data_IF_804813846258
#
_entry.id   IF_804813846258
#
_cell.length_a   1.000
_cell.length_b   1.000
_cell.length_c   1.000
_cell.angle_alpha   90.00
_cell.angle_beta   90.00
_cell.angle_gamma   90.00
#
_symmetry.space_group_name_H-M   'P 1'
#
loop_
_entity.id
_entity.type
_entity.pdbx_description
1 polymer ?
#
# COMPACT_ATOMS: atom_id res chain seq x y z
N UNK A 1 72.84 -12.55 53.90
CA UNK A 1 71.30 -13.40 53.89
C UNK A 1 70.37 -12.52 53.30
N UNK A 2 69.48 -13.10 52.70
CA UNK A 2 68.70 -12.57 51.33
C UNK A 2 67.70 -11.41 52.15
N UNK A 3 67.05 -10.55 51.23
CA UNK A 3 66.34 -10.24 50.91
C UNK A 3 65.92 -9.35 49.50
N UNK A 4 65.63 -10.24 48.30
CA UNK A 4 64.76 -9.37 46.95
C UNK A 4 63.45 -9.23 47.56
N UNK A 5 63.51 -7.92 46.88
CA UNK A 5 61.73 -7.47 46.80
C UNK A 5 61.80 -7.39 45.96
N UNK A 6 60.70 -8.08 45.04
CA UNK A 6 59.78 -8.32 43.77
C UNK A 6 58.88 -7.97 44.04
N UNK A 7 59.04 -6.86 43.28
CA UNK A 7 57.71 -5.75 43.13
C UNK A 7 57.28 -6.69 41.47
N UNK A 8 55.74 -6.94 42.13
CA UNK A 8 54.97 -7.74 41.21
C UNK A 8 54.35 -6.30 40.25
N UNK A 9 53.94 -6.12 38.98
CA UNK A 9 53.53 -5.74 38.17
C UNK A 9 52.12 -6.32 37.86
N UNK A 10 50.92 -5.69 38.54
CA UNK A 10 49.91 -6.28 37.98
C UNK A 10 49.24 -5.17 37.00
N UNK A 11 49.11 -5.61 35.36
CA UNK A 11 48.58 -4.98 34.47
C UNK A 11 47.39 -5.37 34.12
N UNK A 12 46.39 -5.12 34.49
CA UNK A 12 44.76 -5.10 33.58
C UNK A 12 44.76 -4.63 32.63
N UNK A 13 44.41 -5.40 31.76
CA UNK A 13 44.12 -5.10 30.02
C UNK A 13 42.18 -5.49 30.69
N UNK A 14 41.78 -4.37 30.54
CA UNK A 14 40.35 -4.67 30.45
C UNK A 14 40.29 -4.65 28.52
N UNK A 15 40.44 -5.57 28.44
CA UNK A 15 39.51 -5.98 26.81
C UNK A 15 38.32 -5.42 26.48
N UNK A 16 37.78 -4.48 26.13
CA UNK A 16 36.75 -4.38 26.06
C UNK A 16 36.49 -4.76 24.30
N UNK A 17 35.08 -5.58 24.30
CA UNK A 17 34.68 -5.86 22.87
C UNK A 17 33.69 -4.86 22.40
N UNK A 18 34.51 -4.32 21.59
CA UNK A 18 33.71 -3.03 20.73
C UNK A 18 33.54 -3.90 19.41
N UNK A 19 32.12 -4.47 19.81
CA UNK A 19 31.44 -4.91 18.54
C UNK A 19 31.29 -4.03 17.23
N UNK A 20 31.86 -3.87 16.43
CA UNK A 20 31.52 -2.87 14.89
C UNK A 20 30.39 -3.82 14.44
N UNK A 21 29.43 -3.25 14.06
CA UNK A 21 28.63 -4.07 12.78
C UNK A 21 28.71 -2.85 12.02
N UNK A 22 29.77 -3.34 10.87
CA UNK A 22 29.72 -2.94 9.93
C UNK A 22 28.41 -3.23 8.88
N UNK A 23 27.91 -2.19 8.50
CA UNK A 23 26.47 -2.29 7.74
C UNK A 23 26.44 -3.04 6.69
N UNK A 24 25.75 -3.82 6.65
CA UNK A 24 25.55 -4.57 5.32
C UNK A 24 25.01 -3.51 4.42
N UNK A 25 25.84 -3.54 3.40
CA UNK A 25 24.85 -3.11 2.54
C UNK A 25 23.49 -3.46 2.00
N UNK A 26 22.73 -3.15 1.70
CA UNK A 26 21.19 -3.27 2.09
C UNK A 26 21.00 -4.18 0.69
N UNK A 27 21.69 -4.97 0.49
CA UNK A 27 21.20 -5.73 -0.98
C UNK A 27 19.31 -5.90 -0.65
N UNK A 28 18.94 -6.03 -1.21
CA UNK A 28 17.37 -6.21 -0.93
C UNK A 28 16.89 -7.66 -0.61
N UNK A 29 16.78 -7.98 0.20
CA UNK A 29 15.91 -8.79 1.39
C UNK A 29 14.95 -9.55 0.59
N UNK A 30 15.17 -10.60 -0.46
CA UNK A 30 13.60 -11.25 -0.99
C UNK A 30 13.14 -11.74 0.04
N UNK A 31 11.73 -12.10 0.18
CA UNK A 31 10.73 -12.40 1.10
C UNK A 31 10.09 -13.37 -0.13
N UNK A 32 10.04 -14.42 -0.11
CA UNK A 32 8.68 -15.37 -1.14
C UNK A 32 7.58 -15.62 0.00
N UNK A 33 6.82 -15.32 -0.86
CA UNK A 33 5.34 -15.39 -0.15
C UNK A 33 4.43 -16.74 -0.25
N UNK A 34 3.64 -16.82 0.35
CA UNK A 34 2.92 -18.30 0.08
C UNK A 34 2.01 -18.08 -1.34
N UNK A 35 2.07 -18.83 -2.57
CA UNK A 35 1.50 -18.73 -3.44
C UNK A 35 2.49 -18.21 -4.76
N UNK A 36 3.71 -17.73 -4.47
CA UNK A 36 4.29 -17.78 -5.58
C UNK A 36 5.27 -16.08 -5.61
N UNK A 37 4.39 -15.18 -4.88
CA UNK A 37 4.71 -13.94 -4.95
C UNK A 37 6.08 -13.62 -4.40
N UNK A 38 6.76 -12.60 -4.92
CA UNK A 38 8.44 -12.27 -4.19
C UNK A 38 8.17 -10.96 -3.78
N UNK A 39 8.68 -10.61 -2.48
CA UNK A 39 8.91 -8.97 -2.47
C UNK A 39 10.10 -8.55 -2.28
N UNK A 40 10.43 -7.74 -2.45
CA UNK A 40 12.08 -6.88 -2.30
C UNK A 40 11.77 -6.10 -1.13
N UNK A 41 12.17 -5.86 0.02
CA UNK A 41 12.86 -4.71 0.73
C UNK A 41 13.25 -3.84 0.20
N UNK A 42 13.15 -2.72 0.18
CA UNK A 42 13.82 -1.17 -0.79
C UNK A 42 14.03 -0.22 -0.06
N UNK A 43 14.78 0.31 0.27
CA UNK A 43 15.59 0.95 1.01
C UNK A 43 14.46 2.54 0.70
N UNK A 44 13.27 3.23 1.78
CA UNK A 44 12.26 4.15 1.57
C UNK A 44 12.67 5.11 0.79
N UNK A 45 14.27 5.71 0.44
CA UNK A 45 14.23 6.65 -0.17
C UNK A 45 14.48 6.60 -1.80
N UNK A 46 14.87 5.29 -2.49
CA UNK A 46 15.35 4.07 -3.29
C UNK A 46 14.01 3.93 -3.61
N UNK A 47 12.61 4.03 -3.32
CA UNK A 47 11.46 3.05 -3.69
C UNK A 47 11.04 3.96 -5.16
N UNK A 48 10.75 3.45 -5.97
CA UNK A 48 9.92 3.56 -7.33
C UNK A 48 9.58 5.19 -7.70
N UNK A 49 8.91 5.94 -6.23
CA UNK A 49 7.81 6.89 -6.07
C UNK A 49 9.23 8.27 -6.80
N UNK A 50 10.15 7.97 -5.95
CA UNK A 50 11.33 8.93 -6.31
C UNK A 50 11.89 9.36 -8.41
N UNK A 51 11.52 8.42 -9.06
CA UNK A 51 11.31 8.68 -10.28
C UNK A 51 10.92 9.07 -11.01
N UNK A 52 9.98 9.72 -10.53
CA UNK A 52 9.20 10.92 -10.94
C UNK A 52 9.32 12.16 -10.78
N UNK A 53 9.80 12.84 -11.72
CA UNK A 53 10.01 14.62 -11.82
C UNK A 53 9.54 15.47 -10.52
N UNK A 54 8.44 15.17 -9.91
CA UNK A 54 8.08 16.01 -9.43
C UNK A 54 8.42 15.97 -7.95
N UNK A 55 8.96 14.24 -7.61
CA UNK A 55 9.35 14.21 -6.23
C UNK A 55 10.98 14.13 -6.44
N UNK A 56 11.66 14.71 -6.96
CA UNK A 56 13.30 13.97 -6.82
C UNK A 56 13.83 14.72 -5.25
N UNK A 57 13.31 15.80 -4.71
CA UNK A 57 13.65 16.42 -3.53
C UNK A 57 12.75 16.06 -2.85
N UNK A 58 11.54 15.57 -2.99
CA UNK A 58 10.38 15.04 -1.59
C UNK A 58 11.36 14.53 -0.59
N UNK A 59 10.67 15.83 0.50
CA UNK A 59 11.25 14.90 1.99
C UNK A 59 10.02 14.13 2.34
N UNK A 60 10.25 13.02 2.69
CA UNK A 60 8.97 11.95 3.06
C UNK A 60 8.62 12.61 4.84
N UNK A 61 7.38 12.46 4.46
CA UNK A 61 6.15 12.31 5.60
C UNK A 61 6.26 10.69 6.16
N UNK A 62 7.21 10.47 6.91
CA UNK A 62 6.83 9.11 7.67
C UNK A 62 5.25 8.90 8.56
N UNK A 63 4.92 9.80 8.63
CA UNK A 63 3.23 9.29 9.96
C UNK A 63 2.59 10.95 9.37
N UNK A 64 1.41 11.25 9.65
CA UNK A 64 0.48 11.78 9.29
C UNK A 64 0.58 12.95 10.65
N UNK A 65 -0.05 14.19 10.17
CA UNK A 65 0.51 14.96 11.44
C UNK A 65 -0.98 14.56 11.93
N UNK A 66 -1.90 14.31 12.27
CA UNK A 66 -3.14 14.07 12.63
C UNK A 66 -4.21 13.76 11.59
N UNK A 67 -5.01 12.36 12.29
CA UNK A 67 -6.00 11.77 10.93
C UNK A 67 -7.75 12.38 11.45
N UNK A 68 -8.37 12.75 10.41
CA UNK A 68 -9.69 13.52 10.34
C UNK A 68 -10.74 12.85 11.74
N UNK A 69 -11.10 13.92 12.49
CA UNK A 69 -12.13 13.68 12.63
C UNK A 69 -14.04 13.12 12.47
N UNK A 70 -14.35 12.50 12.87
CA UNK A 70 -15.81 12.59 12.46
C UNK A 70 -15.79 11.47 11.48
N UNK A 71 -14.94 10.70 10.85
CA UNK A 71 -15.07 9.42 9.87
C UNK A 71 -15.47 8.55 9.86
N UNK A 72 -16.13 8.61 11.39
CA UNK A 72 -16.62 6.75 12.16
C UNK A 72 -17.75 6.69 11.37
N UNK A 73 -17.65 5.14 10.72
CA UNK A 73 -18.69 4.85 10.32
C UNK A 73 -19.52 3.45 11.08
N UNK A 74 -20.99 4.13 11.49
CA UNK A 74 -22.03 3.34 12.15
C UNK A 74 -22.67 2.49 11.54
N UNK A 75 -22.48 0.93 11.37
CA UNK A 75 -24.10 0.11 10.74
C UNK A 75 -24.04 -0.84 11.81
N UNK A 76 -25.40 -1.06 11.80
CA UNK A 76 -25.70 -2.65 12.39
C UNK A 76 -25.53 -3.85 11.66
N UNK A 77 -24.76 -3.72 10.64
CA UNK A 77 -24.04 -4.84 9.83
C UNK A 77 -22.19 -5.18 10.29
N UNK A 78 -21.70 -3.98 11.41
CA UNK A 78 -20.49 -4.27 11.39
C UNK A 78 -20.31 -4.93 12.59
N UNK A 79 -21.35 -5.44 13.47
CA UNK A 79 -20.86 -6.57 14.58
C UNK A 79 -20.28 -7.84 14.36
N UNK A 80 -20.13 -8.71 13.20
CA UNK A 80 -19.21 -9.34 13.12
C UNK A 80 -18.25 -9.83 11.90
N UNK A 81 -18.00 -8.34 11.62
CA UNK A 81 -16.62 -8.30 10.13
C UNK A 81 -15.39 -8.80 10.58
N UNK A 82 -14.61 -9.11 10.08
CA UNK A 82 -12.94 -9.28 10.48
C UNK A 82 -12.43 -8.29 9.19
N UNK A 83 -10.78 -7.82 9.62
CA UNK A 83 -10.42 -7.39 9.05
C UNK A 83 -9.19 -8.39 7.66
N UNK A 84 -9.74 -8.52 6.63
CA UNK A 84 -8.65 -9.16 5.68
C UNK A 84 -7.61 -8.24 5.43
N UNK A 85 -6.27 -8.88 5.02
CA UNK A 85 -5.11 -8.73 5.67
C UNK A 85 -4.17 -8.71 3.94
N UNK A 86 -3.47 -7.87 3.28
CA UNK A 86 -2.35 -7.86 3.07
C UNK A 86 -1.43 -9.26 3.39
N UNK A 87 -0.50 -9.89 2.60
CA UNK A 87 0.61 -10.57 3.31
C UNK A 87 1.25 -9.76 4.17
N UNK A 88 1.32 -9.99 5.21
CA UNK A 88 2.54 -9.18 6.22
C UNK A 88 3.56 -9.64 5.86
N UNK A 89 4.98 -8.94 5.85
CA UNK A 89 6.08 -8.67 5.94
C UNK A 89 7.13 -8.17 6.71
N UNK A 90 8.29 -8.72 7.17
CA UNK A 90 8.96 -7.95 8.29
C UNK A 90 10.21 -7.49 7.32
N UNK A 91 10.06 -6.49 6.80
CA UNK A 91 10.88 -5.23 6.02
C UNK A 91 11.49 -4.73 6.99
N UNK A 92 12.93 -4.67 7.12
CA UNK A 92 13.88 -3.92 8.07
C UNK A 92 13.39 -2.40 7.90
N UNK A 93 13.67 -1.62 8.94
CA UNK A 93 12.95 -0.43 9.40
C UNK A 93 14.00 0.58 8.37
N UNK A 94 13.52 1.22 7.61
CA UNK A 94 14.39 1.98 6.88
C UNK A 94 13.69 1.93 5.31
N UNK A 95 13.35 0.77 4.88
CA UNK A 95 12.55 -0.13 4.22
C UNK A 95 11.47 -0.57 3.76
N UNK A 96 10.93 -0.35 2.50
CA UNK A 96 9.12 -1.17 1.88
C UNK A 96 9.20 -2.16 1.32
N UNK A 97 8.08 -2.55 1.66
CA UNK A 97 8.03 -3.92 0.33
C UNK A 97 7.47 -3.83 -0.59
N UNK A 98 8.26 -4.25 -1.79
CA UNK A 98 7.82 -4.29 -3.39
C UNK A 98 7.57 -5.66 -3.40
N UNK A 99 6.08 -5.68 -3.72
CA UNK A 99 6.23 -6.90 -4.92
C UNK A 99 6.28 -6.99 -6.11
N UNK A 100 7.88 -7.54 -6.26
CA UNK A 100 8.10 -8.07 -7.91
C UNK A 100 6.79 -8.84 -8.61
N UNK A 101 6.34 -8.27 -9.86
CA UNK A 101 5.30 -8.35 -10.29
C UNK A 101 5.46 -7.40 -12.01
N UNK A 102 5.84 -8.45 -12.68
CA UNK A 102 6.13 -7.52 -13.84
C UNK A 102 4.83 -7.50 -15.21
N UNK A 103 3.43 -7.44 -14.54
CA UNK A 103 2.32 -7.34 -15.23
C UNK A 103 1.35 -6.94 -15.09
N UNK A 104 0.97 -5.85 -14.17
CA UNK A 104 -0.13 -5.09 -13.64
C UNK A 104 -0.30 -3.69 -14.05
N UNK A 105 0.65 -3.37 -15.38
CA UNK A 105 0.67 -2.11 -16.05
C UNK A 105 -1.03 -1.71 -16.60
N UNK A 106 -1.54 -2.57 -16.83
CA UNK A 106 -3.16 -2.52 -17.53
C UNK A 106 -4.20 -2.48 -16.91
N UNK A 107 -4.27 -2.57 -15.36
CA UNK A 107 -5.25 -2.27 -14.58
C UNK A 107 -5.79 -0.87 -14.51
N UNK A 108 -4.99 -0.15 -15.10
CA UNK A 108 -5.15 1.51 -14.85
C UNK A 108 -6.72 2.04 -15.03
N UNK A 109 -6.91 1.90 -16.56
CA UNK A 109 -7.85 1.91 -16.69
C UNK A 109 -9.49 1.76 -15.82
N UNK A 110 -9.36 0.55 -15.35
CA UNK A 110 -10.43 -0.41 -14.69
C UNK A 110 -10.68 -0.15 -13.49
N UNK A 111 -9.85 0.27 -12.39
CA UNK A 111 -10.65 0.58 -10.86
C UNK A 111 -11.34 2.13 -10.68
N UNK A 112 -10.91 2.78 -11.52
CA UNK A 112 -11.53 4.02 -12.22
C UNK A 112 -13.05 3.45 -12.26
N UNK A 113 -13.87 4.25 -11.38
CA UNK A 113 -15.36 3.88 -11.34
C UNK A 113 -15.62 5.45 -12.18
N UNK A 114 -15.52 5.70 -13.38
CA UNK A 114 -16.33 6.48 -14.42
C UNK A 114 -17.43 5.84 -14.88
N UNK A 115 -17.99 4.50 -14.77
CA UNK A 115 -18.87 4.00 -15.65
C UNK A 115 -20.45 3.88 -14.14
N UNK A 116 -20.41 5.42 -13.56
CA UNK A 116 -21.85 5.66 -13.45
C UNK A 116 -22.70 6.09 -14.25
N UNK A 117 -21.58 6.64 -14.93
CA UNK A 117 -22.76 7.09 -16.56
C UNK A 117 -21.56 7.10 -17.50
N UNK A 118 -21.42 5.89 -18.08
CA UNK A 118 -20.70 5.42 -19.28
C UNK A 118 -20.65 3.99 -20.08
N UNK A 119 -22.04 4.50 -21.21
CA UNK A 119 -22.49 3.45 -22.07
C UNK A 119 -21.74 2.73 -22.91
N UNK A 120 -20.56 3.07 -23.17
CA UNK A 120 -20.08 2.26 -24.05
C UNK A 120 -18.67 1.89 -23.69
N UNK A 121 -18.17 1.37 -22.75
CA UNK A 121 -17.91 0.17 -21.82
C UNK A 121 -18.71 -1.11 -21.11
N UNK A 122 -18.20 -2.18 -21.70
CA UNK A 122 -18.92 -2.77 -21.12
C UNK A 122 -18.53 -3.30 -19.26
N UNK A 123 -18.79 -2.76 -18.97
CA UNK A 123 -18.45 -2.15 -17.65
C UNK A 123 -19.95 -2.11 -16.63
N UNK A 124 -20.24 -2.97 -15.58
CA UNK A 124 -21.13 -2.75 -14.44
C UNK A 124 -20.70 -2.32 -13.85
N UNK A 125 -20.83 -1.13 -13.35
CA UNK A 125 -21.06 -0.66 -11.92
C UNK A 125 -22.18 -0.02 -11.28
N UNK A 126 -21.86 -0.09 -9.60
CA UNK A 126 -22.64 0.46 -8.92
C UNK A 126 -22.54 0.71 -7.79
N UNK A 127 -23.07 2.09 -7.02
CA UNK A 127 -21.62 2.56 -6.23
C UNK A 127 -22.54 4.16 -5.75
N UNK A 128 -22.05 4.93 -5.16
CA UNK A 128 -22.52 6.22 -4.52
C UNK A 128 -21.45 7.33 -4.67
N UNK A 129 -21.93 8.41 -5.94
CA UNK A 129 -21.39 9.34 -6.01
C UNK A 129 -21.30 10.51 -5.43
N UNK A 130 -20.68 11.78 -4.78
CA UNK A 130 -20.57 12.82 -3.99
C UNK A 130 -20.19 13.88 -4.38
N UNK A 131 -20.38 15.09 -4.62
CA UNK A 131 -20.25 16.45 -5.41
C UNK A 131 -19.54 17.02 -4.27
N UNK A 132 -18.80 17.98 -4.35
CA UNK A 132 -18.53 18.97 -3.50
C UNK A 132 -17.03 19.43 -2.86
N UNK A 133 -16.71 19.53 -1.92
CA UNK A 133 -15.43 19.94 -1.26
C UNK A 133 -15.36 18.95 -0.40
N UNK A 134 -14.13 17.78 -0.70
CA UNK A 134 -14.03 16.50 0.18
C UNK A 134 -12.32 16.85 -0.03
N UNK A 135 -12.61 16.46 1.34
CA UNK A 135 -10.88 16.31 2.18
C UNK A 135 -10.74 14.81 2.37
N UNK A 136 -11.29 14.10 2.54
CA UNK A 136 -11.06 12.90 3.15
C UNK A 136 -12.55 11.83 3.09
N UNK A 137 -12.42 10.23 2.40
CA UNK A 137 -13.40 9.13 2.66
C UNK A 137 -12.88 7.73 2.97
N UNK A 138 -13.55 7.79 4.18
CA UNK A 138 -13.31 6.38 4.92
C UNK A 138 -14.83 5.31 4.07
N UNK A 139 -14.16 3.95 3.68
CA UNK A 139 -15.18 3.03 3.57
C UNK A 139 -14.47 1.68 4.67
N UNK A 140 -15.58 0.38 4.74
CA UNK A 140 -15.47 -0.78 4.76
C UNK A 140 -15.97 -1.65 3.81
N UNK A 141 -15.51 -2.26 3.10
CA UNK A 141 -15.58 -2.92 1.85
C UNK A 141 -15.33 -4.43 1.78
N UNK A 142 -16.75 -5.29 1.81
CA UNK A 142 -15.98 -6.66 2.02
C UNK A 142 -15.53 -6.86 0.83
N UNK A 143 -14.55 -8.03 1.28
CA UNK A 143 -13.81 -9.17 0.16
C UNK A 143 -13.90 -10.13 -0.37
N UNK A 144 -14.31 -10.19 -1.52
CA UNK A 144 -15.01 -11.77 -1.97
C UNK A 144 -13.54 -11.97 -3.46
N UNK A 145 -13.55 -13.15 -3.63
CA UNK A 145 -13.09 -13.75 -4.61
C UNK A 145 -14.10 -14.75 -5.80
N UNK A 146 -14.74 -13.49 -6.54
CA UNK A 146 -15.37 -13.87 -7.58
C UNK A 146 -14.68 -14.65 -8.30
N UNK A 147 -15.81 -15.50 -9.40
CA UNK A 147 -14.84 -16.27 -10.54
C UNK A 147 -15.10 -15.50 -11.96
N UNK A 148 -13.64 -14.92 -11.81
CA UNK A 148 -13.32 -14.05 -13.23
C UNK A 148 -12.67 -15.16 -13.85
N UNK A 149 -13.01 -14.79 -15.29
CA UNK A 149 -12.43 -15.76 -16.34
C UNK A 149 -11.30 -15.43 -17.11
N UNK A 150 -10.15 -16.37 -16.44
CA UNK A 150 -9.00 -16.28 -17.21
C UNK A 150 -8.66 -16.00 -18.19
N UNK A 151 -9.39 -16.10 -19.47
CA UNK A 151 -9.13 -16.22 -20.20
C UNK A 151 -9.40 -14.76 -21.35
N UNK A 152 -10.00 -14.07 -20.98
CA UNK A 152 -10.77 -12.87 -20.87
C UNK A 152 -10.23 -11.48 -20.25
N UNK A 153 -10.42 -10.05 -20.96
CA UNK A 153 -9.88 -8.97 -20.11
C UNK A 153 -11.00 -8.83 -18.59
N UNK A 154 -11.75 -9.54 -18.48
CA UNK A 154 -12.92 -9.15 -17.74
C UNK A 154 -11.88 -9.53 -16.35
N UNK A 155 -12.50 -8.49 -15.18
CA UNK A 155 -12.23 -8.45 -13.94
C UNK A 155 -13.36 -7.95 -13.01
N UNK A 156 -13.43 -8.16 -11.74
CA UNK A 156 -14.20 -7.60 -10.73
C UNK A 156 -13.35 -6.83 -9.90
N UNK A 157 -13.63 -5.61 -9.06
CA UNK A 157 -12.94 -4.45 -8.37
C UNK A 157 -13.76 -3.83 -7.01
N UNK A 158 -13.55 -3.70 -6.14
CA UNK A 158 -14.03 -2.52 -5.72
C UNK A 158 -13.48 -1.33 -4.91
N UNK A 159 -13.58 -0.06 -5.02
CA UNK A 159 -12.68 0.68 -4.52
C UNK A 159 -13.91 2.07 -4.11
N UNK A 160 -12.41 2.94 -3.27
CA UNK A 160 -12.89 4.21 -3.00
C UNK A 160 -12.38 5.75 -4.20
N UNK A 161 -12.83 6.14 -4.20
CA UNK A 161 -11.95 7.39 -5.42
C UNK A 161 -12.08 8.48 -4.79
N UNK A 162 -11.15 9.75 -4.81
CA UNK A 162 -11.36 10.93 -4.48
C UNK A 162 -10.99 11.61 -6.10
N UNK A 163 -11.46 12.32 -6.45
CA UNK A 163 -11.80 13.06 -7.43
C UNK A 163 -10.92 14.42 -7.31
N UNK A 164 -10.29 15.17 -8.05
CA UNK A 164 -9.86 16.57 -8.47
C UNK A 164 -10.44 17.02 -9.94
N UNK A 165 -11.13 17.54 -10.27
CA UNK A 165 -11.72 17.94 -11.85
C UNK A 165 -10.79 19.41 -11.88
N UNK A 166 -9.71 19.73 -12.28
CA UNK A 166 -8.97 20.59 -12.52
C UNK A 166 -9.20 21.11 -13.91
N UNK A 167 -8.40 22.59 -14.51
CA UNK A 167 -8.61 22.95 -15.66
C UNK A 167 -7.61 22.20 -16.79
N UNK A 168 -6.40 21.24 -16.00
CA UNK A 168 -5.53 20.51 -17.13
C UNK A 168 -6.20 18.83 -17.17
N UNK A 169 -7.62 18.63 -17.02
CA UNK A 169 -7.80 17.46 -16.27
C UNK A 169 -8.06 16.96 -15.03
N UNK A 170 -8.18 16.07 -15.10
CA UNK A 170 -8.74 15.03 -13.56
C UNK A 170 -7.86 14.51 -12.90
N UNK A 171 -7.39 14.90 -11.42
CA UNK A 171 -6.71 13.83 -10.55
C UNK A 171 -7.33 13.00 -10.33
N UNK A 172 -6.97 11.61 -9.93
CA UNK A 172 -7.86 10.89 -8.87
C UNK A 172 -6.88 10.23 -8.28
N UNK A 173 -7.51 9.83 -6.88
CA UNK A 173 -6.84 8.24 -5.71
C UNK A 173 -7.87 7.76 -5.69
N UNK A 174 -7.29 6.54 -6.29
CA UNK A 174 -8.29 4.93 -5.78
C UNK A 174 -8.08 4.62 -5.44
N UNK A 175 -8.33 3.93 -3.81
CA UNK A 175 -7.95 2.41 -3.34
C UNK A 175 -9.37 1.47 -3.62
N UNK A 176 -8.28 0.53 -3.07
CA UNK A 176 -9.37 -0.60 -2.94
C UNK A 176 -8.69 -2.02 -3.40
N UNK A 177 -9.80 -2.26 -4.18
CA UNK A 177 -9.05 -4.12 -4.65
C UNK A 177 -9.93 -5.07 -5.77
N UNK A 178 -8.80 -5.90 -6.46
CA UNK A 178 -9.51 -6.10 -7.45
C UNK A 178 -8.55 -7.56 -7.61
N UNK A 179 -10.18 -8.69 -8.20
CA UNK A 179 -10.04 -10.33 -8.65
C UNK A 179 -9.59 -10.05 -10.20
N UNK A 180 -8.37 -10.04 -10.95
CA UNK A 180 -7.85 -9.90 -12.17
C UNK A 180 -6.99 -10.71 -12.96
N UNK A 181 -7.51 -12.18 -13.05
CA UNK A 181 -6.81 -13.12 -13.44
C UNK A 181 -5.47 -12.77 -14.61
N UNK A 182 -6.05 -12.33 -15.56
CA UNK A 182 -4.84 -12.00 -16.89
C UNK A 182 -3.85 -10.96 -16.86
N UNK A 183 -4.12 -10.25 -15.29
CA UNK A 183 -3.33 -9.31 -15.22
C UNK A 183 -2.46 -10.02 -13.36
N UNK A 184 -2.88 -10.00 -12.89
CA UNK A 184 -2.46 -10.62 -11.53
C UNK A 184 -2.03 -12.30 -11.41
N UNK A 185 -1.95 -13.52 -12.84
CA UNK A 185 -1.94 -14.69 -13.11
C UNK A 185 -2.30 -15.48 -12.13
N UNK A 186 -2.87 -14.99 -11.23
CA UNK A 186 -4.04 -15.35 -9.86
C UNK A 186 -5.79 -15.22 -9.68
N UNK A 187 -6.50 -16.06 -9.04
CA UNK A 187 -7.84 -15.46 -9.01
C UNK A 187 -8.04 -14.70 -7.74
N UNK A 188 -7.08 -14.40 -7.31
CA UNK A 188 -7.04 -14.03 -5.59
C UNK A 188 -7.19 -12.01 -6.13
N UNK A 189 -8.02 -12.37 -4.72
CA UNK A 189 -8.55 -10.62 -4.25
C UNK A 189 -6.88 -10.04 -4.07
N UNK A 190 -6.90 -8.85 -4.95
CA UNK A 190 -5.29 -8.39 -4.53
C UNK A 190 -5.53 -6.73 -3.68
N UNK A 191 -5.14 -6.12 -3.05
CA UNK A 191 -5.23 -4.59 -2.41
C UNK A 191 -4.24 -4.04 -3.69
N UNK A 192 -5.01 -2.77 -4.31
CA UNK A 192 -4.17 -1.79 -4.57
C UNK A 192 -4.22 -0.32 -4.31
N UNK A 193 -3.39 0.88 -4.62
CA UNK A 193 -2.99 1.90 -4.73
C UNK A 193 -3.47 2.17 -6.23
N UNK A 194 -4.35 3.53 -6.55
CA UNK A 194 -4.27 3.76 -7.84
C UNK A 194 -4.16 5.40 -7.44
N UNK A 195 -3.48 6.18 -8.75
CA UNK A 195 -3.31 7.39 -9.08
C UNK A 195 -3.03 7.76 -9.96
N UNK A 196 -3.10 8.94 -10.72
CA UNK A 196 -3.25 9.42 -12.20
C UNK A 196 -4.40 10.30 -12.68
N UNK A 197 -3.90 10.86 -13.52
CA UNK A 197 -4.49 12.10 -14.67
C UNK A 197 -5.34 11.58 -15.64
N UNK A 198 -6.79 11.02 -15.41
CA UNK A 198 -7.79 11.18 -16.60
C UNK A 198 -7.81 12.20 -17.79
N UNK A 199 -7.54 11.95 -18.94
CA UNK A 199 -7.76 12.44 -19.73
C UNK A 199 -6.22 13.51 -20.68
N UNK A 200 -5.24 12.96 -19.55
CA UNK A 200 -3.57 13.08 -20.18
C UNK A 200 -3.56 11.93 -21.00
N UNK A 201 -2.49 12.44 -21.58
CA UNK A 201 -1.10 11.50 -22.05
C UNK A 201 -0.70 10.47 -21.56
N UNK A 202 -0.36 10.75 -19.77
CA UNK A 202 -0.13 9.93 -18.56
C UNK A 202 -1.23 8.57 -18.70
N UNK A 203 -0.94 7.56 -18.63
CA UNK A 203 -1.95 6.43 -17.90
C UNK A 203 -1.76 6.48 -16.69
N UNK A 204 -3.23 6.44 -16.19
CA UNK A 204 -3.11 5.61 -14.67
C UNK A 204 -2.24 5.09 -14.27
N UNK A 205 -2.03 4.76 -13.01
CA UNK A 205 -0.89 4.28 -12.26
C UNK A 205 -1.19 3.62 -10.41
N UNK A 206 -0.63 2.33 -11.18
CA UNK A 206 -0.85 1.64 -9.43
C UNK A 206 0.57 1.32 -8.55
N UNK A 207 0.16 1.07 -7.67
CA UNK A 207 1.27 0.59 -6.87
C UNK A 207 2.39 0.88 -6.82
N UNK A 208 3.68 0.02 -6.85
CA UNK A 208 4.94 0.34 -7.53
C UNK A 208 5.14 0.61 -8.78
N UNK A 209 4.08 0.58 -9.91
CA UNK A 209 4.22 -0.02 -11.57
C UNK A 209 4.58 1.28 -12.04
N UNK A 210 4.36 2.65 -11.91
CA UNK A 210 5.03 3.48 -11.64
C UNK A 210 5.45 4.81 -10.46
N UNK A 211 5.91 5.61 -10.85
CA UNK A 211 6.48 6.74 -9.55
C UNK A 211 5.57 7.39 -9.57
N UNK A 212 5.67 8.06 -8.37
CA UNK A 212 4.15 8.89 -7.94
C UNK A 212 3.98 8.46 -6.53
N UNK A 213 3.86 7.46 -6.12
CA UNK A 213 2.98 6.68 -4.78
C UNK A 213 4.11 6.78 -3.88
N UNK A 214 4.04 7.30 -2.49
CA UNK A 214 5.51 7.20 -1.98
C UNK A 214 4.96 6.59 -0.37
N UNK A 215 5.45 4.99 -0.35
CA UNK A 215 4.68 3.92 1.16
C UNK A 215 5.93 4.31 1.75
N UNK A 216 5.14 4.37 3.14
CA UNK A 216 6.36 4.62 4.26
C UNK A 216 6.40 3.85 5.36
N UNK A 217 4.85 2.61 5.02
CA UNK A 217 4.97 1.49 5.52
C UNK A 217 5.69 0.16 5.19
N UNK A 218 6.60 -0.54 6.26
CA UNK A 218 7.44 -1.59 6.17
C UNK A 218 6.92 -2.82 6.19
N UNK A 219 5.99 -2.72 6.57
CA UNK A 219 5.10 -4.40 6.10
C UNK A 219 4.15 -4.71 5.26
N UNK A 220 3.63 -3.72 4.99
CA UNK A 220 2.41 -3.61 3.81
C UNK A 220 2.74 -3.70 2.63
N UNK A 221 2.32 -4.82 1.76
CA UNK A 221 2.75 -5.28 0.48
C UNK A 221 1.61 -4.96 -0.46
N UNK A 222 1.82 -3.76 -1.31
CA UNK A 222 0.55 -3.24 -2.32
C UNK A 222 1.04 -4.25 -3.40
N UNK A 223 -0.21 -4.49 -4.08
CA UNK A 223 -0.77 -5.73 -4.66
C UNK A 223 -0.08 -7.14 -4.44
N UNK A 224 -0.26 -7.37 -3.25
CA UNK A 224 -0.35 -8.85 -2.40
C UNK A 224 -2.39 -9.02 -1.57
N UNK A 225 -1.96 -10.62 -2.02
CA UNK A 225 -3.40 -10.78 -2.03
C UNK A 225 -4.08 -10.91 -0.72
N UNK A 226 -5.26 -10.57 -0.42
CA UNK A 226 -5.99 -10.12 0.99
C UNK A 226 -6.69 -11.51 1.38
N UNK A 227 -6.11 -11.67 2.01
CA UNK A 227 -6.71 -12.97 3.26
C UNK A 227 -7.35 -12.56 4.51
N UNK A 228 -8.27 -13.22 5.02
CA UNK A 228 -8.94 -14.29 4.43
C UNK A 228 -9.98 -13.45 3.42
N UNK A 229 -10.73 -14.09 3.02
CA UNK A 229 -12.03 -13.53 2.07
C UNK A 229 -13.91 -14.26 2.72
N UNK A 230 -14.28 -13.01 2.62
CA UNK A 230 -15.60 -12.80 2.47
C UNK A 230 -16.53 -14.41 2.00
N UNK A 231 -17.42 -14.93 2.71
CA UNK A 231 -18.04 -16.12 1.74
C UNK A 231 -19.73 -15.56 1.90
N UNK A 232 -20.97 -16.26 0.78
CA UNK A 232 -22.51 -15.54 0.92
C UNK A 232 -22.73 -16.45 1.64
N UNK A 233 -23.32 -15.79 2.75
CA UNK A 233 -24.13 -16.05 3.30
C UNK A 233 -22.97 -17.14 5.03
N UNK A 234 -21.44 -16.52 4.94
CA UNK A 234 -21.27 -17.10 6.00
C UNK A 234 -20.32 -15.93 6.19
N UNK A 235 -19.06 -16.30 7.11
CA UNK A 235 -18.17 -15.20 7.43
C UNK A 235 -17.73 -14.18 6.54
N UNK A 236 -17.66 -12.92 7.22
CA UNK A 236 -17.55 -11.49 5.86
C UNK A 236 -16.15 -11.31 6.84
N UNK A 237 -15.52 -11.06 5.55
CA UNK A 237 -14.10 -9.91 6.31
C UNK A 237 -13.88 -8.91 4.94
N UNK A 238 -13.59 -8.08 5.41
CA UNK A 238 -13.53 -6.57 4.80
C UNK A 238 -11.98 -6.05 4.80
N UNK A 239 -11.81 -5.10 3.86
CA UNK A 239 -10.99 -3.57 4.23
C UNK A 239 -11.75 -2.49 4.69
N UNK A 240 -11.01 -1.95 5.23
CA UNK A 240 -11.06 -0.97 6.08
C UNK A 240 -10.25 -0.02 5.24
N UNK A 241 -10.49 1.41 4.82
CA UNK A 241 -9.70 2.09 4.19
C UNK A 241 -10.04 3.58 3.91
N UNK A 242 -9.11 4.43 4.38
CA UNK A 242 -9.09 6.15 4.02
C UNK A 242 -8.66 6.74 3.60
N UNK A 243 -8.87 7.23 2.65
CA UNK A 243 -8.20 8.33 1.73
C UNK A 243 -8.55 9.49 2.95
N UNK A 244 -7.08 10.44 2.40
CA UNK A 244 -7.85 12.13 3.09
C UNK A 244 -6.25 12.87 2.97
N UNK A 245 -6.85 13.95 3.41
CA UNK A 245 -5.74 15.50 2.85
C UNK A 245 -4.72 15.73 4.79
N UNK A 246 -4.34 15.64 4.86
CA UNK A 246 -3.26 16.01 6.26
C UNK A 246 -3.69 17.26 5.64
N UNK A 247 -4.08 18.31 6.92
CA UNK A 247 -4.09 20.13 7.17
C UNK A 247 -2.90 20.33 7.20
N UNK A 248 -2.05 20.59 7.81
CA UNK A 248 -0.70 20.29 7.86
C UNK A 248 0.13 20.64 6.74
N UNK A 249 0.45 19.30 6.26
CA UNK A 249 1.09 19.45 5.44
C UNK A 249 0.86 19.39 4.08
N UNK A 250 -0.82 19.09 4.20
CA UNK A 250 -1.10 19.19 2.11
C UNK A 250 -1.30 18.18 1.30
N UNK A 251 -0.84 17.31 2.38
CA UNK A 251 -0.27 15.51 1.82
C UNK A 251 -1.62 14.80 1.40
N UNK A 252 -1.99 14.12 0.56
CA UNK A 252 -2.94 13.37 0.56
C UNK A 252 -2.43 11.50 1.33
N UNK A 253 -3.00 11.10 1.97
CA UNK A 253 -2.49 9.92 2.39
C UNK A 253 -3.54 8.56 2.21
N UNK A 254 -2.90 7.22 2.28
CA UNK A 254 -3.64 6.44 2.70
C UNK A 254 -3.28 5.70 4.01
N UNK A 255 -4.55 5.04 4.14
CA UNK A 255 -4.95 4.07 5.83
C UNK A 255 -5.39 3.24 5.52
N UNK A 256 -5.00 2.40 6.35
CA UNK A 256 -5.44 0.63 6.51
C UNK A 256 -5.94 0.12 7.61
N UNK A 257 -7.21 -0.59 7.60
CA UNK A 257 -7.55 -1.01 8.99
C UNK A 257 -8.51 0.09 9.84
N UNK A 258 -8.63 -0.52 11.48
CA UNK A 258 -9.65 0.19 12.15
C UNK A 258 -8.39 1.53 12.29
N UNK A 259 -7.01 0.84 13.07
CA UNK A 259 -6.27 2.01 13.32
C UNK A 259 -5.63 2.61 12.75
N UNK A 260 -6.11 3.23 11.49
CA UNK A 260 -5.44 3.55 10.57
C UNK A 260 -4.25 3.62 10.21
N UNK A 261 -3.48 2.29 10.13
CA UNK A 261 -2.40 2.24 9.90
C UNK A 261 -1.72 3.01 8.69
N UNK A 262 -0.70 3.92 8.66
CA UNK A 262 -0.11 4.80 8.10
C UNK A 262 0.79 4.06 6.17
N UNK A 263 -0.10 4.11 5.05
CA UNK A 263 0.73 3.47 3.88
C UNK A 263 1.08 3.83 3.30
N UNK A 264 0.81 5.54 2.73
CA UNK A 264 1.74 6.31 2.26
C UNK A 264 0.95 7.55 1.69
#
# INVERSE_FOLDING_TARGET
>A
MMKDCQAFRVTLLLAYLVLVTRGKDVSATEIWMEGGDVVDCVDVNLQPAFNHPLLKDHKIQMEPSSFPNGLNITSPFLHDVFEAHPPIVECPRGTVPILRNSRMEHIAGQLYINGVISKDNQQEVAGIKYYGDVYGARAIINVYEPKVKKSSKDLSATSIQIDNFGPNGLDSIVVGYSVAPNLAGDSSARFHVSWGEEGGQSKSCYDHTCPGFVQVNHNFVLGGRLQPVSVYNGKQYVITVLIYKDLMTKNWWVTYGEDNTPIG
#
